data_IF_727791320841
#
_entry.id   IF_727791320841
#
_cell.length_a   1.000
_cell.length_b   1.000
_cell.length_c   1.000
_cell.angle_alpha   90.00
_cell.angle_beta   90.00
_cell.angle_gamma   90.00
#
_symmetry.space_group_name_H-M   'P 1'
#
loop_
_entity.id
_entity.type
_entity.pdbx_description
1 polymer ?
#
# COMPACT_ATOMS: atom_id res chain seq x y z
N UNK A 1 22.97 -9.31 -41.69
CA UNK A 1 22.75 -9.50 -40.59
C UNK A 1 22.52 -9.18 -39.78
N UNK A 2 21.74 -8.80 -38.71
CA UNK A 2 21.52 -7.57 -37.64
C UNK A 2 21.86 -8.21 -36.36
N UNK A 3 23.12 -7.89 -35.41
CA UNK A 3 23.34 -8.76 -34.07
C UNK A 3 22.26 -7.71 -33.35
N UNK A 4 21.56 -8.67 -32.52
CA UNK A 4 20.57 -8.42 -31.54
C UNK A 4 21.61 -7.87 -30.32
N UNK A 5 21.34 -7.27 -29.85
CA UNK A 5 22.33 -6.94 -28.44
C UNK A 5 21.30 -7.16 -27.48
N UNK A 6 21.38 -7.88 -26.54
CA UNK A 6 20.89 -8.53 -25.67
C UNK A 6 21.36 -7.74 -24.09
N UNK A 7 20.17 -6.93 -23.56
CA UNK A 7 20.67 -6.07 -22.81
C UNK A 7 20.18 -6.91 -21.74
N UNK A 8 21.33 -6.97 -20.91
CA UNK A 8 21.59 -7.83 -19.38
C UNK A 8 20.63 -6.78 -18.37
N UNK A 9 19.66 -7.46 -18.11
CA UNK A 9 18.32 -6.39 -16.87
C UNK A 9 18.99 -6.95 -16.12
N UNK A 10 20.16 -5.98 -15.02
CA UNK A 10 20.24 -7.05 -13.62
C UNK A 10 19.44 -6.32 -12.48
N UNK A 11 18.69 -6.97 -12.08
CA UNK A 11 17.55 -6.58 -10.54
C UNK A 11 18.22 -7.01 -9.57
N UNK A 12 18.64 -5.47 -8.80
CA UNK A 12 19.40 -5.73 -7.42
C UNK A 12 18.88 -5.66 -6.68
N UNK A 13 18.19 -6.96 -6.03
CA UNK A 13 17.26 -7.11 -4.74
C UNK A 13 18.10 -6.52 -3.22
N UNK A 14 18.08 -5.21 -2.95
CA UNK A 14 18.75 -5.02 -1.72
C UNK A 14 17.42 -5.34 -0.47
N UNK A 15 17.95 -6.24 0.24
CA UNK A 15 16.79 -6.84 1.28
C UNK A 15 17.79 -6.14 2.85
N UNK A 16 16.64 -4.65 3.48
CA UNK A 16 17.26 -4.38 4.56
C UNK A 16 16.44 -4.81 5.71
N UNK A 17 16.67 -5.60 6.77
CA UNK A 17 16.22 -6.07 7.57
C UNK A 17 15.98 -4.42 9.08
N UNK A 18 15.45 -4.02 9.13
CA UNK A 18 15.33 -3.09 10.51
C UNK A 18 14.48 -4.23 11.56
N UNK A 19 14.88 -3.80 12.26
CA UNK A 19 14.63 -4.40 13.47
C UNK A 19 13.31 -4.09 13.91
N UNK A 20 11.99 -4.44 13.11
CA UNK A 20 11.01 -4.13 14.03
C UNK A 20 10.62 -4.61 15.29
N UNK A 21 10.78 -4.22 16.29
CA UNK A 21 9.57 -3.99 17.58
C UNK A 21 8.09 -4.40 16.77
N UNK A 22 7.21 -5.34 17.69
CA UNK A 22 5.93 -5.80 17.19
C UNK A 22 5.25 -4.80 17.03
N UNK A 23 5.14 -3.75 15.61
CA UNK A 23 4.07 -3.31 15.19
C UNK A 23 3.03 -4.28 14.67
N UNK A 24 1.68 -3.93 14.38
CA UNK A 24 0.51 -4.86 14.20
C UNK A 24 0.49 -4.79 12.47
N UNK A 25 0.40 -5.75 11.68
CA UNK A 25 0.16 -5.91 10.74
C UNK A 25 -0.89 -5.55 10.19
N UNK A 26 -0.51 -4.17 9.27
CA UNK A 26 -1.44 -3.48 8.92
C UNK A 26 -2.70 -3.96 8.04
N UNK A 27 -3.37 -4.38 8.34
CA UNK A 27 -4.78 -5.04 7.85
C UNK A 27 -4.97 -3.81 7.00
N UNK A 28 -4.75 -4.14 5.36
CA UNK A 28 -5.29 -3.48 4.78
C UNK A 28 -6.57 -3.97 4.52
N UNK A 29 -7.15 -3.22 5.20
CA UNK A 29 -8.87 -3.64 5.17
C UNK A 29 -9.97 -2.43 4.20
N UNK A 30 -8.74 -1.80 3.32
CA UNK A 30 -10.12 -1.30 2.03
C UNK A 30 -11.73 -2.62 1.98
N UNK A 31 -12.54 -2.12 2.20
CA UNK A 31 -14.11 -2.99 2.17
C UNK A 31 -13.73 -4.06 0.77
N UNK A 32 -13.29 -3.69 -0.18
CA UNK A 32 -12.84 -4.34 -0.89
C UNK A 32 -11.83 -5.20 -1.42
N UNK A 33 -10.66 -5.06 -0.84
CA UNK A 33 -9.87 -5.70 -0.54
C UNK A 33 -10.60 -6.88 0.61
N UNK A 34 -11.01 -6.81 1.49
CA UNK A 34 -11.33 -7.39 2.35
C UNK A 34 -12.20 -8.20 1.63
N UNK A 35 -13.31 -8.11 0.99
CA UNK A 35 -14.16 -8.98 0.56
C UNK A 35 -13.57 -9.96 -0.72
N UNK A 36 -12.32 -9.55 -1.15
CA UNK A 36 -11.57 -10.18 -1.98
C UNK A 36 -10.72 -11.31 -1.13
N UNK A 37 -11.07 -11.82 -0.08
CA UNK A 37 -10.25 -12.34 1.45
C UNK A 37 -8.68 -11.75 1.59
N UNK A 38 -8.64 -10.71 1.29
CA UNK A 38 -7.13 -9.77 1.63
C UNK A 38 -6.64 -10.17 0.25
N UNK A 39 -7.37 -10.20 -0.83
CA UNK A 39 -6.63 -9.76 -2.26
C UNK A 39 -6.52 -8.72 -2.80
N UNK A 40 -6.21 -8.45 -3.62
CA UNK A 40 -5.76 -6.87 -4.51
C UNK A 40 -4.04 -6.52 -4.97
N UNK A 41 -3.76 -7.21 -5.24
CA UNK A 41 -2.27 -7.32 -5.80
C UNK A 41 -2.21 -7.29 -7.47
N UNK A 42 -3.30 -7.86 -8.00
CA UNK A 42 -3.22 -7.57 -9.51
C UNK A 42 -4.77 -7.32 -9.88
N UNK A 43 -4.93 -5.92 -10.11
CA UNK A 43 -6.51 -5.42 -10.03
C UNK A 43 -6.41 -4.04 -9.24
N UNK A 44 -7.84 -3.33 -9.03
CA UNK A 44 -8.69 -2.49 -8.37
C UNK A 44 -8.56 -2.81 -7.06
N UNK A 45 -7.02 -2.67 -6.38
CA UNK A 45 -6.94 -2.99 -4.65
C UNK A 45 -6.63 -2.18 -4.67
N UNK A 46 -6.97 -2.13 -3.02
CA UNK A 46 -5.88 -0.82 -2.02
C UNK A 46 -4.39 -0.55 -2.62
N UNK A 47 -4.06 0.79 -2.52
CA UNK A 47 -2.62 1.10 -3.19
C UNK A 47 -1.51 0.27 -1.94
N UNK A 48 -2.50 -0.10 -0.16
CA UNK A 48 -1.59 -0.53 0.33
C UNK A 48 -1.10 -1.79 0.49
N UNK A 49 -2.17 -2.62 -0.53
CA UNK A 49 -1.36 -3.82 -1.27
C UNK A 49 -1.07 -3.88 -2.00
N UNK A 50 -0.55 -2.85 -2.95
CA UNK A 50 0.14 -3.23 -4.10
C UNK A 50 0.06 -1.19 -4.26
N UNK A 51 1.22 -0.68 -4.31
CA UNK A 51 1.46 1.30 -4.28
C UNK A 51 1.02 0.84 -6.01
N UNK A 52 1.71 0.03 -6.89
CA UNK A 52 1.24 0.77 -8.34
C UNK A 52 -0.37 0.92 -8.45
N UNK A 53 -1.41 0.48 -7.56
CA UNK A 53 -2.67 0.25 -7.85
C UNK A 53 -3.40 2.25 -7.85
N UNK A 54 -2.35 2.70 -7.24
CA UNK A 54 -2.63 4.36 -6.94
C UNK A 54 -2.48 4.90 -8.82
N UNK A 55 -2.09 3.99 -9.51
CA UNK A 55 -2.69 4.12 -11.25
C UNK A 55 -3.88 3.97 -11.81
N UNK A 56 -4.55 2.94 -10.74
CA UNK A 56 -5.70 2.41 -11.37
C UNK A 56 -6.74 3.41 -10.78
N UNK A 57 -8.17 3.28 -11.82
CA UNK A 57 -9.77 3.67 -11.87
C UNK A 57 -9.73 5.26 -11.17
N UNK A 58 -9.13 6.25 -10.29
CA UNK A 58 -9.62 7.44 -9.82
C UNK A 58 -8.72 8.69 -10.09
N UNK A 59 -8.94 9.45 -10.93
CA UNK A 59 -8.13 10.99 -10.70
C UNK A 59 -8.40 11.48 -9.80
N UNK A 60 -9.13 11.67 -8.35
CA UNK A 60 -9.18 12.33 -7.31
C UNK A 60 -10.57 11.52 -6.78
N UNK A 61 -10.20 11.14 -5.30
CA UNK A 61 -10.67 10.32 -4.47
C UNK A 61 -10.92 10.79 -3.32
N UNK A 62 -11.52 10.52 -2.18
CA UNK A 62 -11.88 10.39 -0.87
C UNK A 62 -12.36 9.33 -0.75
N UNK A 63 -11.70 8.57 0.37
CA UNK A 63 -11.97 7.15 0.86
C UNK A 63 -12.10 7.53 2.69
N UNK A 64 -13.24 6.60 3.00
CA UNK A 64 -13.39 6.65 4.78
C UNK A 64 -13.77 5.60 4.85
N UNK A 65 -13.16 4.44 5.83
CA UNK A 65 -13.58 3.58 5.98
C UNK A 65 -13.34 3.09 8.09
N UNK A 66 -14.37 2.76 8.43
CA UNK A 66 -14.28 2.65 9.56
C UNK A 66 -14.62 1.00 9.85
N UNK A 67 -13.96 0.30 10.65
CA UNK A 67 -14.05 -1.48 10.62
C UNK A 67 -13.85 -1.70 12.53
N UNK A 68 -14.18 -3.05 12.76
CA UNK A 68 -13.77 -3.19 13.91
C UNK A 68 -13.30 -4.39 14.01
N UNK A 69 -11.65 -4.70 14.41
CA UNK A 69 -11.35 -6.14 14.71
C UNK A 69 -11.88 -7.04 15.19
N UNK A 70 -12.48 -7.91 14.70
CA UNK A 70 -13.01 -9.14 14.67
C UNK A 70 -12.71 -9.58 16.25
N UNK A 71 -13.64 -9.56 17.22
CA UNK A 71 -13.40 -10.21 18.66
C UNK A 71 -12.55 -9.30 19.57
N UNK A 72 -11.99 -8.48 19.22
CA UNK A 72 -10.87 -7.39 19.71
C UNK A 72 -11.63 -6.16 20.33
N UNK A 73 -12.47 -5.69 19.70
CA UNK A 73 -13.24 -4.34 20.12
C UNK A 73 -12.35 -3.09 19.03
N UNK A 74 -11.47 -3.28 18.71
CA UNK A 74 -10.48 -2.40 18.60
C UNK A 74 -10.52 -1.87 16.99
N UNK A 75 -11.26 -0.43 16.95
CA UNK A 75 -11.66 0.22 16.03
C UNK A 75 -10.69 0.79 15.36
N UNK A 76 -10.82 0.71 14.14
CA UNK A 76 -10.17 1.08 13.20
C UNK A 76 -10.49 1.59 12.17
N UNK A 77 -9.79 2.81 11.71
CA UNK A 77 -9.96 4.11 10.77
C UNK A 77 -9.59 3.78 9.74
N UNK A 78 -9.15 4.33 8.71
CA UNK A 78 -8.87 4.84 7.39
C UNK A 78 -9.46 5.74 6.71
N UNK A 79 -8.54 6.65 6.18
CA UNK A 79 -8.89 7.88 5.31
C UNK A 79 -7.53 7.52 4.41
N UNK A 80 -8.44 7.72 3.18
CA UNK A 80 -7.59 8.01 1.80
C UNK A 80 -8.09 8.76 0.93
N UNK A 81 -6.59 10.04 0.35
CA UNK A 81 -7.38 11.08 -0.53
C UNK A 81 -6.25 10.94 -1.70
N UNK A 82 -6.72 9.91 -2.70
CA UNK A 82 -5.83 9.82 -3.84
C UNK A 82 -6.40 11.06 -5.17
N UNK A 83 -5.06 11.31 -5.82
CA UNK A 83 -5.32 12.22 -7.01
C UNK A 83 -4.28 13.05 -7.99
N UNK A 84 -3.75 13.30 -9.01
CA UNK A 84 -2.95 13.84 -9.37
C UNK A 84 -2.63 14.97 -9.28
N UNK A 85 -1.68 15.17 -8.40
CA UNK A 85 -0.93 16.27 -7.99
C UNK A 85 0.94 16.54 -8.85
N UNK A 86 0.80 18.07 -9.41
CA UNK A 86 1.83 18.62 -10.12
C UNK A 86 1.69 17.19 -11.56
N UNK A 87 0.91 16.40 -12.07
CA UNK A 87 0.87 15.28 -12.99
C UNK A 87 1.67 14.08 -12.38
N UNK A 88 2.02 14.13 -11.40
CA UNK A 88 1.88 12.56 -10.53
C UNK A 88 1.07 12.07 -9.86
N UNK A 89 0.57 10.64 -9.82
CA UNK A 89 -0.23 10.24 -9.12
C UNK A 89 -0.07 10.30 -7.66
N UNK A 90 -0.85 10.50 -6.78
CA UNK A 90 -0.35 10.67 -5.18
C UNK A 90 -1.68 9.89 -4.30
N UNK A 91 -1.69 8.76 -3.24
CA UNK A 91 -1.99 8.91 -2.13
C UNK A 91 -1.57 9.32 -0.80
N UNK A 92 -3.11 9.88 -0.10
CA UNK A 92 -2.20 9.97 1.16
C UNK A 92 -3.20 9.09 1.67
N UNK A 93 -2.80 8.28 2.87
CA UNK A 93 -3.47 7.32 3.64
C UNK A 93 -2.99 7.38 4.89
N UNK A 94 -4.32 7.42 5.52
CA UNK A 94 -4.05 7.04 7.81
C UNK A 94 -4.77 6.66 7.74
N UNK A 95 -4.09 4.86 8.52
CA UNK A 95 -4.74 4.31 9.46
C UNK A 95 -4.50 4.61 10.49
N UNK A 96 -5.76 4.52 11.37
CA UNK A 96 -5.95 4.63 13.16
C UNK A 96 -6.56 3.46 13.39
N UNK A 97 -5.51 2.56 14.50
CA UNK A 97 -6.05 1.61 15.42
C UNK A 97 -6.46 2.24 16.70
N UNK A 98 -7.20 2.39 17.49
CA UNK A 98 -7.73 2.90 18.97
C UNK A 98 -7.91 1.26 19.64
N UNK A 99 -7.29 1.21 20.80
CA UNK A 99 -8.42 0.76 21.94
C UNK A 99 -8.88 1.61 22.89
N UNK A 100 -9.63 1.38 22.83
CA UNK A 100 -11.19 2.55 23.39
C UNK A 100 -11.11 2.26 25.24
N UNK A 101 -10.38 0.79 25.10
CA UNK A 101 -10.21 0.55 27.31
C UNK A 101 -8.75 0.71 27.26
N UNK A 102 -7.94 1.02 27.03
CA UNK A 102 -6.36 0.65 27.26
C UNK A 102 -5.41 2.26 26.97
N UNK A 103 -4.36 2.60 26.95
CA UNK A 103 -3.75 3.44 26.44
C UNK A 103 -3.03 3.44 25.05
N UNK A 104 -3.79 2.28 23.89
CA UNK A 104 -3.05 1.37 23.31
C UNK A 104 -3.42 2.45 22.09
N UNK A 105 -2.92 2.86 20.77
CA UNK A 105 -3.19 3.62 19.66
C UNK A 105 -2.10 3.27 19.07
N UNK A 106 -2.26 2.89 17.19
CA UNK A 106 -1.65 2.91 16.34
C UNK A 106 -1.85 3.54 15.52
N UNK A 107 -0.86 4.71 14.57
CA UNK A 107 -1.26 5.66 13.71
C UNK A 107 -0.46 5.41 12.62
N UNK A 108 -0.83 5.03 11.55
CA UNK A 108 -0.26 4.71 9.84
C UNK A 108 -0.18 5.89 9.05
N UNK A 109 0.81 6.39 8.66
CA UNK A 109 0.39 7.86 7.73
C UNK A 109 1.48 7.35 6.82
N UNK A 110 0.80 6.78 5.08
CA UNK A 110 1.56 6.04 4.02
C UNK A 110 0.97 7.34 2.70
N UNK A 111 2.51 7.52 2.44
CA UNK A 111 1.94 8.54 1.61
C UNK A 111 2.69 7.43 -0.19
N UNK A 112 1.78 7.32 -1.26
CA UNK A 112 1.86 6.66 -2.54
C UNK A 112 2.26 7.08 -3.47
N UNK A 113 2.83 6.93 -4.32
CA UNK A 113 3.11 7.41 -5.78
C UNK A 113 3.26 6.26 -6.79
N UNK A 114 3.52 6.44 -7.99
CA UNK A 114 4.00 5.47 -9.25
C UNK A 114 3.76 6.34 -10.80
N UNK A 115 3.91 5.36 -11.15
CA UNK A 115 4.51 5.80 -12.68
C UNK A 115 4.27 4.50 -13.51
N UNK A 116 3.71 5.13 -14.90
CA UNK A 116 3.85 3.84 -16.20
C UNK A 116 4.75 3.76 -17.28
N UNK A 117 5.03 2.63 -17.77
CA UNK A 117 5.53 2.26 -18.82
C UNK A 117 5.01 1.66 -19.89
N UNK A 118 4.38 2.14 -20.89
CA UNK A 118 3.69 0.98 -21.53
C UNK A 118 3.14 0.16 -20.90
N UNK A 119 2.67 -1.22 -20.93
CA UNK A 119 2.24 -2.23 -20.28
C UNK A 119 2.31 -2.50 -18.83
N UNK A 120 3.55 -1.54 -17.95
CA UNK A 120 4.27 -1.93 -16.32
C UNK A 120 3.68 -0.76 -15.76
N UNK A 121 3.15 -0.75 -14.52
CA UNK A 121 2.69 -0.13 -14.01
C UNK A 121 3.42 -0.26 -12.56
N UNK A 122 3.96 0.77 -11.73
CA UNK A 122 5.09 0.54 -11.02
C UNK A 122 4.34 1.70 -9.49
N UNK A 123 4.46 1.43 -8.65
CA UNK A 123 4.09 2.28 -7.35
C UNK A 123 5.27 2.22 -6.36
N UNK A 124 5.46 2.52 -5.59
CA UNK A 124 6.43 3.07 -4.54
C UNK A 124 5.21 3.58 -2.87
N UNK A 125 4.89 3.01 -1.74
CA UNK A 125 4.45 3.95 -0.44
C UNK A 125 5.95 3.60 0.49
N UNK A 126 5.55 4.60 0.95
CA UNK A 126 6.32 5.42 2.24
C UNK A 126 5.62 6.11 3.08
N UNK A 127 6.21 4.73 4.46
CA UNK A 127 5.11 4.70 5.45
C UNK A 127 5.56 5.19 6.59
N UNK A 128 4.96 5.79 7.95
CA UNK A 128 5.61 6.12 8.84
C UNK A 128 4.54 5.43 9.87
N UNK A 129 4.55 4.44 10.62
CA UNK A 129 3.95 4.01 11.79
C UNK A 129 4.25 4.43 13.25
N UNK A 130 3.10 5.12 14.28
CA UNK A 130 3.49 5.47 15.19
C UNK A 130 3.01 4.81 16.51
N UNK A 131 3.39 3.87 17.28
CA UNK A 131 2.94 3.26 18.23
C UNK A 131 2.94 4.31 19.59
N UNK A 132 1.57 4.34 20.07
CA UNK A 132 1.48 4.76 21.50
C UNK A 132 0.94 4.14 22.47
N UNK A 133 1.28 3.59 23.71
CA UNK A 133 0.90 2.57 24.22
C UNK A 133 1.20 3.03 25.64
N UNK A 134 1.83 1.94 26.68
CA UNK A 134 3.12 2.08 27.58
C UNK A 134 4.06 2.48 27.41
N UNK A 135 4.67 2.25 26.50
CA UNK A 135 6.20 2.69 25.65
C UNK A 135 5.47 3.26 24.07
N UNK A 136 6.29 4.35 23.95
CA UNK A 136 6.29 4.57 22.20
C UNK A 136 7.26 4.34 21.66
N UNK A 137 6.36 4.12 20.27
CA UNK A 137 7.21 3.60 19.03
C UNK A 137 7.27 4.32 17.73
N UNK A 138 8.26 4.44 16.98
CA UNK A 138 7.92 4.68 15.50
C UNK A 138 8.96 3.79 14.59
N UNK A 139 8.33 3.76 13.54
CA UNK A 139 8.76 3.09 12.59
C UNK A 139 8.90 3.20 11.05
N UNK A 140 9.40 3.46 10.48
CA UNK A 140 9.61 3.87 8.87
C UNK A 140 9.17 2.70 8.25
N UNK A 141 8.63 2.50 6.83
CA UNK A 141 8.46 1.40 5.91
C UNK A 141 8.80 1.91 4.25
N UNK A 142 9.03 0.80 3.67
CA UNK A 142 9.15 1.11 2.29
C UNK A 142 9.11 -0.09 1.76
N UNK A 143 7.51 0.15 0.53
CA UNK A 143 6.80 -0.94 -0.28
C UNK A 143 7.24 -0.36 -1.66
N UNK A 144 7.18 -1.65 -2.73
CA UNK A 144 7.00 -1.19 -3.96
C UNK A 144 6.56 -2.27 -4.73
N UNK A 145 5.77 -1.93 -5.46
CA UNK A 145 4.57 -2.58 -6.23
C UNK A 145 4.95 -2.69 -7.34
N UNK A 146 4.31 -3.43 -8.33
CA UNK A 146 4.69 -3.25 -9.81
C UNK A 146 2.89 -4.19 -10.22
N UNK A 147 2.36 -3.95 -11.14
CA UNK A 147 1.12 -4.32 -11.88
C UNK A 147 1.59 -4.75 -14.04
N UNK A 148 1.30 -5.44 -14.57
CA UNK A 148 1.37 -5.47 -15.74
C UNK A 148 0.07 -6.49 -16.40
N UNK A 149 -0.19 -5.76 -17.55
CA UNK A 149 -1.55 -5.59 -18.64
C UNK A 149 -0.59 -6.89 -19.13
N UNK A 150 -0.82 -8.63 -19.28
CA UNK A 150 -0.44 -9.12 -20.20
C UNK A 150 -2.47 -9.86 -21.08
N UNK A 151 -1.98 -9.01 -22.66
CA UNK A 151 -3.35 -9.24 -23.17
C UNK A 151 -3.93 -8.55 -22.70
N UNK A 152 -5.27 -8.21 -23.84
CA UNK A 152 -5.98 -7.42 -23.13
C UNK A 152 -7.27 -7.51 -22.12
N UNK A 153 -6.97 -8.85 -21.29
CA UNK A 153 -7.93 -9.38 -20.22
C UNK A 153 -7.12 -9.78 -18.88
N UNK A 154 -6.03 -10.04 -19.19
CA UNK A 154 -5.12 -10.50 -17.92
C UNK A 154 -4.05 -9.37 -17.28
N UNK A 155 -4.24 -9.56 -15.95
CA UNK A 155 -3.21 -8.20 -15.21
C UNK A 155 -2.92 -9.29 -14.19
N UNK A 156 -1.29 -9.44 -14.32
CA UNK A 156 -0.54 -9.81 -13.13
C UNK A 156 0.43 -8.95 -11.96
N UNK A 157 0.17 -9.21 -10.84
CA UNK A 157 0.90 -8.09 -10.04
C UNK A 157 2.05 -8.58 -9.00
N UNK A 158 2.79 -7.69 -8.51
CA UNK A 158 3.64 -8.29 -7.61
C UNK A 158 3.40 -6.59 -6.78
N UNK A 159 3.52 -7.38 -5.21
CA UNK A 159 4.23 -6.34 -4.41
C UNK A 159 4.42 -6.81 -3.19
#
# INVERSE_FOLDING_TARGET
>A
MKRSKRGLVLILLFVFSFGTEAAFVLLDTSGRSDALGGCGVAGIGSNLKNPANVLEDEKCSLTLFHTDLYNLDLPLGTLEIQGIVLGAPLALTVNKLVDGDRPYQESAYTLTTGGRIGKIAAGVNLRRVLLSSEVHGEGWAFDLGSTMDFRSKIKVGVA
#
